data_IF_508548608681
#
_entry.id   IF_508548608681
#
_cell.length_a   1.000
_cell.length_b   1.000
_cell.length_c   1.000
_cell.angle_alpha   90.00
_cell.angle_beta   90.00
_cell.angle_gamma   90.00
#
_symmetry.space_group_name_H-M   'P 1'
#
loop_
_entity.id
_entity.type
_entity.pdbx_description
1 polymer ?
#
# COMPACT_ATOMS: atom_id res chain seq x y z
N UNK A 1 -15.24 -6.94 8.05
CA UNK A 1 -13.84 -5.81 8.68
C UNK A 1 -12.97 -5.47 8.44
N UNK A 2 -11.75 -4.65 8.35
CA UNK A 2 -10.48 -4.29 7.85
C UNK A 2 -9.97 -4.67 9.32
N UNK A 3 -8.98 -5.55 9.61
CA UNK A 3 -8.27 -5.39 11.05
C UNK A 3 -7.57 -3.74 11.02
N UNK A 4 -8.11 -2.92 11.49
CA UNK A 4 -7.02 -1.64 12.02
C UNK A 4 -6.22 -1.93 12.19
N UNK A 5 -5.38 -2.88 13.58
CA UNK A 5 -3.69 -3.21 13.57
C UNK A 5 -3.01 -3.35 12.43
N UNK A 6 -3.38 -3.93 11.22
CA UNK A 6 -2.71 -3.95 10.13
C UNK A 6 -3.17 -2.63 9.45
N UNK A 7 -3.86 -2.37 9.25
CA UNK A 7 -4.02 -0.73 8.38
C UNK A 7 -3.01 0.22 8.92
N UNK A 8 -2.80 0.37 10.67
CA UNK A 8 -1.99 1.35 11.45
C UNK A 8 -0.48 0.91 10.98
N UNK A 9 -0.36 -0.42 10.90
CA UNK A 9 1.41 -1.19 10.24
C UNK A 9 1.82 -0.32 9.20
N UNK A 10 0.38 -0.66 8.20
CA UNK A 10 0.58 -0.60 6.35
C UNK A 10 0.81 1.30 6.40
N UNK A 11 -0.09 1.95 7.60
CA UNK A 11 -0.13 3.74 7.13
C UNK A 11 1.13 3.71 8.00
N UNK A 12 1.83 3.17 9.10
CA UNK A 12 3.51 3.38 9.50
C UNK A 12 4.34 3.24 8.53
N UNK A 13 4.56 2.25 8.06
CA UNK A 13 4.88 1.58 6.98
C UNK A 13 5.38 2.77 5.50
N UNK A 14 4.22 3.40 5.39
CA UNK A 14 4.06 4.28 3.98
C UNK A 14 4.32 5.64 4.49
N UNK A 15 4.15 5.93 5.71
CA UNK A 15 4.78 7.30 6.52
C UNK A 15 6.77 7.32 6.36
N UNK A 16 6.93 6.34 6.88
CA UNK A 16 8.31 5.98 6.84
C UNK A 16 9.33 6.33 5.30
N UNK A 17 8.67 5.28 4.33
CA UNK A 17 9.12 5.26 3.31
C UNK A 17 8.75 6.50 2.44
N UNK A 18 7.57 7.21 2.76
CA UNK A 18 6.86 8.18 2.21
C UNK A 18 7.02 9.37 2.76
N UNK A 19 8.11 10.28 3.46
CA UNK A 19 7.79 11.17 4.55
C UNK A 19 7.10 12.28 4.32
N UNK A 20 7.49 12.38 2.81
CA UNK A 20 7.14 13.85 1.88
C UNK A 20 5.73 13.80 1.92
N UNK A 21 5.07 12.89 1.38
CA UNK A 21 3.43 12.35 0.62
C UNK A 21 2.71 12.65 1.82
N UNK A 22 1.72 13.29 1.49
CA UNK A 22 0.58 13.24 2.63
C UNK A 22 -0.27 12.15 2.15
N UNK A 23 -0.16 11.02 3.17
CA UNK A 23 -1.23 9.84 3.24
C UNK A 23 -2.66 9.95 3.31
N UNK A 24 -3.61 9.56 2.43
CA UNK A 24 -4.87 9.49 2.91
C UNK A 24 -5.54 8.06 2.48
N UNK A 25 -6.86 7.60 3.32
CA UNK A 25 -6.57 6.35 2.84
C UNK A 25 -8.27 6.07 3.12
N UNK A 26 -8.81 5.34 2.38
CA UNK A 26 -9.98 4.72 1.77
C UNK A 26 -10.46 3.46 1.85
N UNK A 27 -12.17 2.56 2.21
CA UNK A 27 -12.41 1.56 1.95
C UNK A 27 -12.45 1.43 0.24
N UNK A 28 -12.21 0.87 -0.29
CA UNK A 28 -12.12 0.06 -1.63
C UNK A 28 -13.38 -1.04 -1.70
N UNK A 29 -14.70 -0.73 -1.53
CA UNK A 29 -15.51 -1.61 -1.55
C UNK A 29 -15.61 -2.03 -2.46
N UNK A 30 -15.93 -1.85 -3.93
CA UNK A 30 -15.68 -2.20 -5.22
C UNK A 30 -14.71 -3.45 -5.25
N UNK A 31 -13.74 -3.37 -4.89
CA UNK A 31 -12.39 -4.29 -5.08
C UNK A 31 -11.98 -5.28 -3.58
N UNK A 32 -13.02 -4.96 -2.89
CA UNK A 32 -12.96 -5.74 -1.31
C UNK A 32 -11.44 -5.62 -0.72
N UNK A 33 -10.85 -4.20 -1.16
CA UNK A 33 -9.59 -3.62 -0.22
C UNK A 33 -9.35 -2.35 0.50
N UNK A 34 -8.33 -2.11 0.60
CA UNK A 34 -8.08 -0.66 1.17
C UNK A 34 -7.26 -0.09 0.20
N UNK A 35 -7.48 0.94 -0.43
CA UNK A 35 -6.50 2.32 -0.82
C UNK A 35 -6.04 3.15 -0.06
N UNK A 36 -4.44 2.92 -0.26
CA UNK A 36 -3.74 4.07 0.45
C UNK A 36 -3.54 5.21 -1.21
N UNK A 37 -3.39 6.38 -0.98
CA UNK A 37 -3.59 7.77 -1.45
C UNK A 37 -2.04 8.60 -1.10
N UNK A 38 -1.10 8.40 -1.64
CA UNK A 38 0.14 9.16 -1.49
C UNK A 38 -0.19 10.40 -2.36
N UNK A 39 0.22 11.47 -1.89
CA UNK A 39 0.37 13.08 -3.15
C UNK A 39 1.15 14.12 -2.14
N UNK A 40 2.14 14.59 -3.02
CA UNK A 40 3.43 15.45 -3.29
C UNK A 40 1.71 16.23 -3.98
N UNK A 41 3.04 17.74 -4.44
CA UNK A 41 2.27 18.71 -5.44
C UNK A 41 2.61 18.36 -7.10
N UNK A 42 3.37 17.06 -6.96
CA UNK A 42 4.10 16.74 -8.31
C UNK A 42 3.62 15.37 -8.69
N UNK A 43 3.02 14.69 -7.73
CA UNK A 43 3.19 13.54 -8.08
C UNK A 43 1.69 12.53 -6.87
N UNK A 44 1.23 11.70 -8.13
CA UNK A 44 0.40 10.77 -7.00
C UNK A 44 0.28 9.59 -7.24
N UNK A 45 0.61 8.90 -6.40
CA UNK A 45 0.70 7.26 -5.83
C UNK A 45 -0.61 6.72 -5.63
N UNK A 46 -0.99 5.35 -5.34
CA UNK A 46 -1.80 4.62 -5.26
C UNK A 46 -1.23 3.31 -4.91
N UNK A 47 -1.89 2.85 -3.24
CA UNK A 47 -1.32 1.25 -3.20
C UNK A 47 -2.43 1.36 -2.91
N UNK A 48 -3.05 -0.14 -3.38
CA UNK A 48 -4.28 -1.11 -2.62
C UNK A 48 -3.63 -2.59 -2.23
N UNK A 49 -4.79 -2.64 -1.00
CA UNK A 49 -4.24 -3.61 -0.56
C UNK A 49 -5.69 -5.07 -0.50
N UNK A 50 -5.63 -5.94 -1.15
CA UNK A 50 -6.56 -6.49 -1.17
C UNK A 50 -6.97 -7.11 0.24
N UNK A 51 -7.88 -7.41 0.51
CA UNK A 51 -8.47 -8.44 1.24
C UNK A 51 -7.90 -9.34 1.41
N UNK A 52 -7.95 -10.57 0.68
CA UNK A 52 -7.21 -11.50 0.77
C UNK A 52 -5.44 -11.53 1.27
N UNK A 53 -4.80 -10.41 0.91
CA UNK A 53 -3.93 -10.26 0.96
C UNK A 53 -3.96 -10.28 2.97
N UNK A 54 -4.54 -9.73 3.88
CA UNK A 54 -4.51 -8.74 4.42
C UNK A 54 -5.11 -10.33 5.66
N UNK A 55 -5.83 -10.75 4.85
CA UNK A 55 -6.82 -11.86 5.90
C UNK A 55 -5.20 -13.08 5.97
N UNK A 56 -4.89 -13.39 5.29
CA UNK A 56 -3.20 -14.44 4.98
C UNK A 56 -2.38 -13.97 5.74
N UNK A 57 -2.06 -12.95 6.35
CA UNK A 57 -0.50 -12.24 6.78
C UNK A 57 -1.10 -11.68 8.24
N UNK A 58 -0.69 -12.08 9.42
CA UNK A 58 -0.34 -11.06 10.52
C UNK A 58 0.39 -9.68 10.21
N UNK A 59 0.16 -9.01 11.04
CA UNK A 59 0.80 -7.61 10.96
C UNK A 59 1.71 -7.45 11.16
N UNK A 60 2.72 -8.43 11.51
CA UNK A 60 4.38 -8.93 11.47
C UNK A 60 4.63 -8.91 9.95
N UNK A 61 3.61 -10.18 9.27
CA UNK A 61 4.70 -10.58 7.83
C UNK A 61 4.08 -9.10 6.90
N UNK A 62 2.95 -8.31 7.54
CA UNK A 62 2.83 -7.04 6.49
C UNK A 62 3.72 -6.11 6.68
N UNK A 63 4.25 -6.00 7.94
CA UNK A 63 5.63 -5.31 8.43
C UNK A 63 6.61 -5.48 7.15
N UNK A 64 7.15 -6.44 7.76
CA UNK A 64 8.79 -7.54 7.17
C UNK A 64 8.31 -7.53 5.45
N UNK A 65 7.23 -7.94 4.82
CA UNK A 65 6.92 -7.38 3.16
C UNK A 65 6.83 -6.11 2.40
N UNK A 66 6.46 -5.32 3.44
CA UNK A 66 6.52 -3.86 3.10
C UNK A 66 7.50 -3.61 3.11
N UNK A 67 8.40 -3.22 4.35
CA UNK A 67 9.52 -2.96 4.23
C UNK A 67 10.77 -3.34 3.40
N UNK A 68 10.53 -4.50 3.20
CA UNK A 68 11.71 -5.30 1.97
C UNK A 68 11.35 -5.17 0.57
N UNK A 69 9.62 -4.37 -0.06
CA UNK A 69 9.71 -4.70 -1.31
C UNK A 69 10.13 -3.40 -1.95
N UNK A 70 10.47 -2.49 -1.04
CA UNK A 70 11.15 -1.06 -1.87
C UNK A 70 10.18 -0.31 -2.73
N UNK A 71 8.82 0.10 -1.88
CA UNK A 71 7.69 0.85 -2.90
C UNK A 71 8.49 1.97 -3.39
N UNK A 72 9.31 2.53 -2.89
CA UNK A 72 9.87 3.80 -3.48
C UNK A 72 10.50 3.75 -4.59
N UNK A 73 11.14 2.86 -4.70
CA UNK A 73 12.28 2.26 -5.84
C UNK A 73 11.28 1.93 -7.25
N UNK A 74 10.30 1.10 -6.65
CA UNK A 74 9.26 0.44 -7.63
C UNK A 74 8.58 1.84 -8.64
N UNK A 75 7.96 2.61 -7.48
CA UNK A 75 7.56 4.15 -7.84
C UNK A 75 8.25 5.14 -8.68
N UNK A 76 9.21 5.17 -8.55
CA UNK A 76 10.12 6.12 -9.18
C UNK A 76 10.87 5.64 -10.35
N UNK A 77 11.26 4.18 -10.68
CA UNK A 77 11.94 3.64 -11.66
C UNK A 77 10.76 3.15 -13.38
N UNK A 78 9.80 3.04 -12.57
CA UNK A 78 8.76 2.43 -13.66
C UNK A 78 7.46 3.49 -14.29
N UNK A 79 7.63 4.63 -13.72
CA UNK A 79 6.44 5.43 -13.92
C UNK A 79 5.17 4.66 -14.00
N UNK A 80 5.31 3.71 -12.49
CA UNK A 80 3.81 3.41 -12.05
C UNK A 80 3.42 4.52 -11.07
N UNK A 81 2.28 4.46 -11.26
CA UNK A 81 1.48 5.47 -10.28
C UNK A 81 0.51 4.24 -9.28
N UNK A 82 0.12 3.13 -9.52
CA UNK A 82 -0.26 2.37 -8.93
C UNK A 82 0.04 0.94 -8.58
N UNK A 83 0.34 0.65 -7.38
CA UNK A 83 0.28 -0.72 -7.34
C UNK A 83 -0.54 -1.62 -5.98
N UNK A 84 -1.26 -2.88 -6.68
CA UNK A 84 -1.80 -4.01 -6.03
C UNK A 84 -1.44 -4.61 -5.35
N UNK A 85 -1.49 -5.04 -4.27
CA UNK A 85 -0.91 -5.94 -3.41
C UNK A 85 -2.16 -6.92 -3.12
N UNK A 86 -1.68 -8.70 -3.39
CA UNK A 86 -2.54 -9.72 -3.24
C UNK A 86 -1.74 -10.58 -2.70
N UNK A 87 -2.88 -11.66 -2.00
CA UNK A 87 -2.21 -12.50 -1.30
C UNK A 87 -0.89 -13.54 -2.12
N UNK A 88 -0.99 -13.72 -3.95
CA UNK A 88 -0.19 -14.46 -4.54
C UNK A 88 0.31 -13.57 -5.81
N UNK A 89 0.43 -12.27 -5.61
CA UNK A 89 0.43 -11.56 -7.18
C UNK A 89 0.61 -9.74 -6.66
N UNK A 90 1.13 -9.34 -7.09
CA UNK A 90 1.44 -7.87 -7.63
C UNK A 90 1.30 -7.17 -8.67
N UNK A 91 -0.03 -6.37 -8.81
CA UNK A 91 -0.20 -5.70 -10.13
C UNK A 91 0.24 -4.67 -9.93
N UNK A 92 0.93 -4.08 -11.28
CA UNK A 92 1.17 -2.63 -10.93
C UNK A 92 1.15 -1.66 -12.48
N UNK A 93 0.55 -0.61 -12.25
CA UNK A 93 -0.31 0.04 -13.21
C UNK A 93 0.60 1.11 -13.39
N UNK A 94 0.32 1.80 -14.60
CA UNK A 94 1.27 3.29 -14.99
C UNK A 94 0.64 4.36 -15.38
#
# INVERSE_FOLDING_TARGET
MFDEEKLQIIRECLRNDFPEYNLADKNDFDRIAWTFRLTTNEKIYLITIGRDYMDDRSASEIKEHLTSFGLRELFNDNKIKRVTLKTNRIEKEA
#
